data_IF_124652084926
#
_entry.id   IF_124652084926
#
_cell.length_a   1.000
_cell.length_b   1.000
_cell.length_c   1.000
_cell.angle_alpha   90.00
_cell.angle_beta   90.00
_cell.angle_gamma   90.00
#
_symmetry.space_group_name_H-M   'P 1'
#
loop_
_entity.id
_entity.type
_entity.pdbx_description
1 polymer ?
#
# COMPACT_ATOMS: atom_id res chain seq x y z
N UNK A 1 11.06 -6.85 -6.23
CA UNK A 1 12.12 -4.91 -6.55
C UNK A 1 12.60 -5.03 -4.64
N UNK A 2 14.20 -4.16 -4.95
CA UNK A 2 14.68 -3.96 -4.04
C UNK A 2 14.62 -2.41 -3.42
N UNK A 3 14.19 -2.33 -2.35
CA UNK A 3 13.73 -0.62 -1.58
C UNK A 3 14.70 -0.26 -0.43
N UNK A 4 14.45 0.40 0.24
CA UNK A 4 15.02 0.73 1.78
C UNK A 4 14.11 0.42 2.68
N UNK A 5 12.99 -0.36 2.30
CA UNK A 5 11.81 -1.19 3.54
C UNK A 5 11.94 -2.64 2.77
N UNK A 6 11.95 -3.97 4.01
CA UNK A 6 11.88 -5.12 4.17
C UNK A 6 10.51 -5.68 3.89
N UNK A 7 9.47 -4.21 3.48
CA UNK A 7 8.33 -5.24 3.06
C UNK A 7 7.52 -4.25 2.89
N UNK A 8 6.08 -4.44 2.87
CA UNK A 8 4.74 -3.99 2.88
C UNK A 8 4.27 -4.06 4.57
N UNK A 9 3.54 -3.07 5.23
CA UNK A 9 3.31 -2.87 6.89
C UNK A 9 1.91 -2.38 6.56
N UNK A 10 0.93 -3.33 7.22
CA UNK A 10 -0.33 -2.69 7.67
C UNK A 10 -1.07 -1.26 7.73
N UNK A 11 0.34 -0.54 8.59
CA UNK A 11 0.58 0.67 8.75
C UNK A 11 2.05 1.01 8.94
N UNK A 12 2.47 2.23 8.79
CA UNK A 12 3.95 3.21 9.07
C UNK A 12 4.34 2.52 9.94
N UNK A 13 5.32 1.53 10.16
CA UNK A 13 5.87 1.12 11.18
C UNK A 13 6.42 2.30 12.01
N UNK A 14 7.12 3.19 11.53
CA UNK A 14 7.81 4.99 12.18
C UNK A 14 6.65 5.66 12.87
N UNK A 15 5.76 5.68 12.76
CA UNK A 15 4.31 5.83 13.47
C UNK A 15 3.66 5.00 14.65
N UNK A 16 3.12 3.77 14.27
CA UNK A 16 2.75 2.70 14.82
C UNK A 16 3.70 1.98 15.11
N UNK A 17 4.34 1.71 16.31
CA UNK A 17 5.10 0.55 16.66
C UNK A 17 4.78 -0.82 16.87
N UNK A 18 3.70 -0.84 16.34
CA UNK A 18 2.72 -2.31 16.56
C UNK A 18 2.18 -3.02 14.78
N UNK A 19 2.67 -2.05 13.82
CA UNK A 19 2.42 -2.17 12.69
C UNK A 19 3.18 -3.31 12.40
N UNK A 20 2.50 -4.42 11.82
CA UNK A 20 2.92 -5.57 11.05
C UNK A 20 3.23 -5.91 9.67
N UNK A 21 4.44 -6.82 9.32
CA UNK A 21 4.49 -6.77 7.64
C UNK A 21 3.65 -7.92 7.54
N UNK A 22 3.34 -7.37 6.06
CA UNK A 22 2.75 -8.45 5.57
C UNK A 22 3.41 -9.51 4.71
N UNK A 23 3.00 -10.42 5.15
CA UNK A 23 4.00 -11.17 4.02
C UNK A 23 3.29 -11.07 2.38
N UNK A 24 1.67 -11.30 2.74
CA UNK A 24 1.34 -11.25 1.02
C UNK A 24 0.46 -10.23 1.19
N UNK A 25 -0.01 -9.45 -0.39
CA UNK A 25 -0.95 -8.17 -0.66
C UNK A 25 -1.25 -8.33 -1.84
N UNK A 26 -2.73 -8.34 -2.14
CA UNK A 26 -3.15 -8.69 -3.68
C UNK A 26 -2.64 -6.89 -4.77
N UNK A 27 -2.77 -7.19 -5.59
CA UNK A 27 -2.33 -5.87 -6.86
C UNK A 27 -3.33 -4.77 -6.28
N UNK A 28 -4.67 -5.05 -6.19
CA UNK A 28 -5.84 -3.96 -5.71
C UNK A 28 -5.91 -3.52 -4.80
N UNK A 29 -5.13 -4.10 -3.21
CA UNK A 29 -4.84 -3.74 -1.92
C UNK A 29 -3.51 -2.93 -2.09
N UNK A 30 -2.45 -3.08 -2.42
CA UNK A 30 -1.24 -2.75 -3.09
C UNK A 30 -1.40 -1.21 -3.71
N UNK A 31 -2.40 -1.31 -4.64
CA UNK A 31 -2.44 -0.06 -5.59
C UNK A 31 -3.19 0.97 -4.49
N UNK A 32 -4.14 0.42 -3.92
CA UNK A 32 -5.18 1.59 -2.58
C UNK A 32 -4.07 2.03 -2.05
N UNK A 33 -2.98 1.09 -1.25
CA UNK A 33 -2.03 1.71 -0.09
C UNK A 33 -1.18 2.70 -0.90
N UNK A 34 -0.20 2.80 -2.14
CA UNK A 34 -0.03 3.03 -2.53
C UNK A 34 -0.24 4.58 -3.02
N UNK A 35 -1.60 4.70 -3.54
CA UNK A 35 -2.14 5.78 -3.84
C UNK A 35 -2.24 7.05 -2.54
N UNK A 36 -2.70 6.63 -1.59
CA UNK A 36 -3.01 7.32 -0.30
C UNK A 36 -1.88 7.20 0.60
N UNK A 37 -0.50 6.85 0.26
CA UNK A 37 0.40 7.48 0.87
C UNK A 37 1.36 6.60 1.26
N UNK A 38 1.50 5.32 1.41
CA UNK A 38 2.10 4.05 1.40
C UNK A 38 3.05 4.28 -0.44
N UNK A 39 4.09 4.85 -0.01
CA UNK A 39 5.61 5.40 -0.66
C UNK A 39 6.12 3.94 -0.98
N UNK A 40 6.47 3.04 -0.84
CA UNK A 40 6.84 1.51 -1.07
C UNK A 40 7.08 1.40 -2.17
N UNK A 41 6.01 1.19 -3.17
CA UNK A 41 5.81 1.05 -4.51
C UNK A 41 5.27 2.22 -4.91
N UNK A 42 5.87 2.66 -6.59
CA UNK A 42 4.88 3.14 -7.48
C UNK A 42 3.77 2.69 -7.73
N UNK A 43 2.67 3.29 -8.05
CA UNK A 43 1.47 2.80 -8.31
C UNK A 43 1.54 2.19 -9.71
N UNK A 44 1.95 2.96 -10.91
CA UNK A 44 2.16 2.75 -12.17
C UNK A 44 3.30 1.25 -12.65
N UNK A 45 3.83 0.79 -11.11
CA UNK A 45 4.81 -0.06 -10.80
C UNK A 45 4.05 -1.51 -11.05
N UNK A 46 2.95 -1.20 -9.86
CA UNK A 46 1.98 -2.26 -9.49
C UNK A 46 0.99 -2.60 -10.48
N UNK A 47 -0.04 -1.58 -11.30
CA UNK A 47 -0.98 -1.69 -11.95
C UNK A 47 -0.20 -2.34 -13.45
N UNK A 48 1.37 -2.00 -14.07
CA UNK A 48 1.87 -3.23 -14.86
C UNK A 48 2.07 -4.58 -14.57
N UNK A 49 2.50 -4.87 -13.43
CA UNK A 49 2.88 -6.02 -13.03
C UNK A 49 1.66 -7.03 -12.90
N UNK A 50 0.22 -6.10 -12.34
CA UNK A 50 -1.11 -6.47 -12.61
C UNK A 50 -1.67 -6.78 -13.85
N UNK A 51 -1.41 -5.65 -14.62
CA UNK A 51 -1.86 -5.93 -16.45
C UNK A 51 -1.03 -7.24 -16.81
N UNK A 52 0.08 -7.43 -16.43
CA UNK A 52 0.94 -8.70 -16.98
C UNK A 52 0.94 -10.04 -16.26
N UNK A 53 0.03 -10.03 -14.71
CA UNK A 53 0.02 -11.05 -14.37
C UNK A 53 1.37 -11.86 -13.78
N UNK A 54 2.39 -10.22 -13.37
CA UNK A 54 3.58 -10.59 -12.60
C UNK A 54 4.07 -10.30 -11.47
N UNK A 55 3.78 -11.70 -10.35
CA UNK A 55 4.01 -11.51 -9.22
C UNK A 55 5.32 -10.38 -9.16
N UNK A 56 5.23 -9.73 -7.99
CA UNK A 56 6.09 -8.78 -7.44
C UNK A 56 6.36 -8.92 -5.84
N UNK A 57 7.98 -9.52 -5.63
CA UNK A 57 8.31 -9.49 -4.62
C UNK A 57 8.95 -7.90 -4.15
N UNK A 58 8.80 -7.23 -2.77
CA UNK A 58 9.23 -6.31 -2.07
C UNK A 58 10.27 -6.76 -1.27
N UNK A 59 11.56 -6.17 -1.21
CA UNK A 59 12.71 -6.57 -0.66
C UNK A 59 13.47 -5.85 -0.69
N UNK A 60 14.33 -5.67 1.10
CA UNK A 60 15.38 -4.85 1.53
C UNK A 60 16.39 -4.72 0.52
N UNK A 61 17.12 -3.30 0.29
CA UNK A 61 18.49 -3.75 -0.02
C UNK A 61 19.58 -3.94 0.78
N UNK A 62 19.27 -3.39 2.09
CA UNK A 62 20.16 -3.95 2.98
C UNK A 62 19.94 -4.41 3.92
N UNK A 63 19.57 -6.39 3.41
CA UNK A 63 19.83 -7.28 3.59
C UNK A 63 21.07 -7.83 3.51
N UNK A 64 21.68 -8.96 5.03
CA UNK A 64 22.99 -9.03 5.24
C UNK A 64 23.03 -10.44 4.96
N UNK A 65 23.62 -10.73 3.65
CA UNK A 65 23.99 -11.77 3.12
C UNK A 65 24.34 -13.34 4.05
N UNK A 66 24.75 -12.98 5.31
CA UNK A 66 24.76 -13.64 6.61
C UNK A 66 23.37 -13.82 7.43
N UNK A 67 22.60 -13.43 7.01
CA UNK A 67 21.55 -13.96 7.92
C UNK A 67 21.24 -15.14 7.65
N UNK A 68 20.76 -16.05 8.36
CA UNK A 68 20.01 -17.42 8.80
C UNK A 68 18.84 -17.12 7.77
N UNK A 69 18.83 -18.17 7.28
CA UNK A 69 17.41 -18.84 6.18
C UNK A 69 16.61 -18.54 7.08
N UNK A 70 15.65 -17.54 7.08
CA UNK A 70 14.65 -17.51 7.87
C UNK A 70 13.49 -18.59 6.74
N UNK A 71 12.76 -19.55 7.56
CA UNK A 71 11.95 -20.54 6.76
C UNK A 71 10.66 -19.46 5.97
N UNK A 72 10.80 -18.16 6.40
CA UNK A 72 9.83 -17.75 5.70
C UNK A 72 9.96 -16.97 4.46
N UNK A 73 9.40 -16.60 3.48
CA UNK A 73 9.28 -16.18 2.16
C UNK A 73 9.57 -14.61 3.15
N UNK A 74 10.86 -13.73 1.91
CA UNK A 74 11.59 -12.82 2.63
C UNK A 74 10.41 -11.74 2.31
N UNK A 75 10.33 -10.64 2.90
CA UNK A 75 9.89 -9.65 2.31
C UNK A 75 7.73 -9.60 2.02
N UNK A 76 7.93 -8.57 1.04
CA UNK A 76 5.78 -9.33 0.95
C UNK A 76 6.15 -9.45 -0.33
N UNK A 77 5.10 -10.48 -0.62
CA UNK A 77 4.58 -10.73 -2.52
C UNK A 77 3.34 -10.15 -2.54
N UNK A 78 3.41 -9.84 -3.63
CA UNK A 78 2.14 -9.10 -4.46
C UNK A 78 1.72 -9.60 -5.27
N UNK A 79 0.50 -10.32 -5.69
CA UNK A 79 0.07 -11.81 -5.98
C UNK A 79 -1.46 -10.89 -6.48
N UNK A 80 -2.25 -11.95 -7.09
CA UNK A 80 -3.72 -11.68 -7.44
C UNK A 80 -4.51 -12.36 -6.60
N UNK A 81 -5.57 -12.08 -6.52
CA UNK A 81 -6.78 -12.65 -5.40
C UNK A 81 -6.70 -14.08 -5.39
N UNK A 82 -7.23 -14.19 -6.95
CA UNK A 82 -7.04 -15.91 -7.29
C UNK A 82 -5.91 -16.67 -6.29
N UNK A 83 -4.53 -16.20 -6.52
CA UNK A 83 -3.43 -16.91 -5.66
C UNK A 83 -3.30 -16.68 -4.39
N UNK A 84 -4.06 -15.43 -3.61
CA UNK A 84 -4.23 -15.76 -2.31
C UNK A 84 -5.29 -16.21 -1.80
N UNK A 85 -6.47 -16.67 -2.10
CA UNK A 85 -7.36 -17.28 -2.10
C UNK A 85 -7.15 -18.78 -1.80
N UNK A 86 -5.99 -19.38 -3.00
CA UNK A 86 -5.46 -20.53 -3.28
C UNK A 86 -4.73 -20.78 -2.10
N UNK A 87 -4.06 -19.81 -1.71
CA UNK A 87 -3.20 -20.12 -0.66
C UNK A 87 -3.21 -20.32 1.27
N UNK A 88 -4.81 -20.51 1.34
CA UNK A 88 -5.83 -21.08 2.41
C UNK A 88 -5.31 -19.92 3.43
N UNK A 89 -5.12 -18.71 3.39
CA UNK A 89 -4.92 -17.74 4.49
C UNK A 89 -5.82 -16.70 4.64
N UNK A 90 -6.29 -16.78 6.29
CA UNK A 90 -7.74 -16.47 6.47
C UNK A 90 -7.76 -14.67 6.08
N UNK A 91 -8.21 -14.23 5.34
CA UNK A 91 -8.62 -12.68 4.88
C UNK A 91 -8.81 -12.09 6.32
N UNK A 92 -8.19 -11.17 6.29
CA UNK A 92 -8.43 -9.89 7.42
C UNK A 92 -9.07 -9.13 6.52
N UNK A 93 -9.99 -8.73 7.24
CA UNK A 93 -11.42 -7.71 6.67
C UNK A 93 -10.61 -6.50 6.12
N UNK A 94 -9.58 -5.87 7.13
CA UNK A 94 -8.52 -4.81 6.51
C UNK A 94 -7.08 -5.54 6.82
N UNK A 95 -6.19 -4.90 5.80
CA UNK A 95 -5.21 -5.55 5.00
C UNK A 95 -4.33 -4.73 5.65
N UNK A 96 -4.67 -2.76 5.42
CA UNK A 96 -3.48 -1.80 5.87
C UNK A 96 -4.06 -0.49 5.88
N UNK A 97 -3.41 0.50 6.36
CA UNK A 97 -4.03 1.85 6.80
C UNK A 97 -2.59 2.62 6.04
N UNK A 98 -2.95 3.41 5.19
CA UNK A 98 -2.68 4.01 4.50
C UNK A 98 -2.73 6.03 5.18
N UNK A 99 -2.07 6.80 5.33
CA UNK A 99 -1.82 7.89 5.72
C UNK A 99 -1.51 9.28 4.41
N UNK A 100 -2.02 10.39 4.06
CA UNK A 100 -1.17 11.11 3.86
C UNK A 100 -1.44 12.64 4.51
N UNK A 101 -0.25 13.17 4.77
CA UNK A 101 -0.37 14.43 5.68
C UNK A 101 0.02 15.96 5.57
N UNK A 102 0.19 16.29 4.10
CA UNK A 102 -0.84 16.89 2.81
C UNK A 102 -1.57 17.24 2.20
N UNK A 103 -2.87 16.46 2.40
CA UNK A 103 -3.99 17.37 1.87
C UNK A 103 -4.87 17.81 3.54
N UNK A 104 -5.58 18.94 3.11
CA UNK A 104 -6.43 20.05 3.69
C UNK A 104 -8.10 19.68 3.35
N UNK A 105 -8.70 19.67 4.40
CA UNK A 105 -10.14 19.76 3.60
C UNK A 105 -10.59 21.24 4.47
N UNK A 106 -10.62 21.93 2.77
CA UNK A 106 -11.44 22.76 3.11
C UNK A 106 -13.34 22.93 2.96
N UNK A 107 -14.14 23.41 4.37
CA UNK A 107 -15.58 23.34 3.79
C UNK A 107 -16.18 24.50 4.17
N UNK A 108 -16.61 24.99 2.94
CA UNK A 108 -17.68 26.35 3.07
C UNK A 108 -19.17 26.18 3.40
N UNK A 109 -19.60 26.80 4.51
CA UNK A 109 -20.72 26.68 4.76
C UNK A 109 -21.61 27.62 4.67
N UNK A 110 -23.11 27.42 4.36
CA UNK A 110 -23.91 28.55 4.21
C UNK A 110 -24.05 28.93 3.02
N UNK A 111 -23.01 28.60 1.64
CA UNK A 111 -23.34 28.89 0.39
C UNK A 111 -24.69 29.35 -0.42
N UNK A 112 -25.17 30.36 -0.87
CA UNK A 112 -25.95 30.47 -0.74
C UNK A 112 -26.29 29.88 -2.27
N UNK A 113 -27.31 28.91 -2.80
CA UNK A 113 -27.46 28.20 -4.01
C UNK A 113 -28.33 29.23 -5.23
N UNK A 114 -27.44 30.14 -5.72
CA UNK A 114 -27.60 31.06 -6.72
C UNK A 114 -26.58 30.48 -8.01
N UNK A 115 -27.29 30.47 -9.20
CA UNK A 115 -25.84 30.78 -10.40
C UNK A 115 -24.93 31.41 -10.08
N UNK A 116 -23.51 30.27 -10.43
CA UNK A 116 -22.62 31.67 -10.14
C UNK A 116 -21.69 31.82 -8.68
N UNK A 117 -22.36 31.40 -7.56
CA UNK A 117 -22.05 31.39 -6.41
C UNK A 117 -20.41 30.72 -5.75
N UNK A 118 -20.79 29.16 -6.36
CA UNK A 118 -19.29 28.39 -6.34
C UNK A 118 -18.12 29.47 -7.18
N UNK A 119 -18.22 30.02 -8.71
CA UNK A 119 -17.29 31.13 -9.11
C UNK A 119 -16.59 32.01 -8.62
N UNK A 120 -17.25 32.82 -7.74
CA UNK A 120 -16.91 33.52 -6.84
C UNK A 120 -15.95 33.28 -5.37
N UNK A 121 -16.18 31.92 -5.17
CA UNK A 121 -15.25 31.45 -4.57
C UNK A 121 -13.71 31.29 -4.91
N UNK A 122 -13.83 30.55 -6.00
CA UNK A 122 -12.64 30.17 -6.31
C UNK A 122 -11.68 31.04 -7.52
#
# INVERSE_FOLDING_TARGET
IYTDVDGVYTTDPRIVAKARKLANVTYEEMLELASVGAKVLQTRSVGLAMKEGVRVQVLSSFIDDDAPAADTIPGTMIVSDEELEGMDMERQLITGIAHDKNEAKITLTRVPDKPGAVANIF
#
